data_IF_029949465298
#
_entry.id   IF_029949465298
#
_cell.length_a   1.000
_cell.length_b   1.000
_cell.length_c   1.000
_cell.angle_alpha   90.00
_cell.angle_beta   90.00
_cell.angle_gamma   90.00
#
_symmetry.space_group_name_H-M   'P 1'
#
loop_
_entity.id
_entity.type
_entity.pdbx_description
1 polymer ?
#
# COMPACT_ATOMS: atom_id res chain seq x y z
N UNK A 1 1.77 -0.05 -4.76
CA UNK A 1 3.47 -0.03 -5.16
C UNK A 1 3.82 0.80 -4.15
N UNK A 2 5.25 0.56 -2.94
CA UNK A 2 5.32 1.36 -1.89
C UNK A 2 6.76 1.22 -1.29
N UNK A 3 7.46 0.92 -1.57
CA UNK A 3 9.14 0.38 -0.80
C UNK A 3 9.11 -0.29 0.41
N UNK A 4 9.89 -0.80 0.79
CA UNK A 4 10.28 -1.03 2.46
C UNK A 4 11.83 -1.37 2.69
N UNK A 5 12.45 -1.07 3.66
CA UNK A 5 14.11 -0.90 3.64
C UNK A 5 14.64 -1.36 5.15
N UNK A 6 13.46 -1.67 6.21
CA UNK A 6 13.60 -2.15 7.88
C UNK A 6 12.43 -1.32 7.74
N UNK A 7 11.54 -2.18 8.70
CA UNK A 7 10.51 -1.90 9.68
C UNK A 7 9.37 -0.76 9.48
N UNK A 8 8.31 -1.20 9.61
CA UNK A 8 6.83 -0.42 9.13
C UNK A 8 6.74 0.48 10.82
N UNK A 9 7.38 1.45 10.52
CA UNK A 9 6.64 2.20 11.81
C UNK A 9 5.51 3.16 11.51
N UNK A 10 5.01 4.00 12.18
CA UNK A 10 4.15 4.87 11.40
C UNK A 10 4.10 5.77 10.52
N UNK A 11 3.52 6.14 9.25
CA UNK A 11 3.93 6.71 8.39
C UNK A 11 4.71 6.21 7.32
N UNK A 12 5.11 4.86 7.54
CA UNK A 12 5.53 3.89 6.24
C UNK A 12 4.53 3.45 5.52
N UNK A 13 5.09 2.45 4.47
CA UNK A 13 4.72 1.89 3.28
C UNK A 13 5.45 0.66 3.14
N UNK A 14 4.79 -0.48 2.44
CA UNK A 14 4.99 -1.57 1.99
C UNK A 14 5.19 -2.11 0.84
N UNK A 15 6.50 -2.86 0.73
CA UNK A 15 6.65 -3.11 -1.10
C UNK A 15 6.39 -4.37 -1.81
N UNK A 16 5.38 -4.26 -2.40
CA UNK A 16 4.74 -5.81 -2.70
C UNK A 16 4.51 -5.32 -4.13
N UNK A 17 5.75 -5.52 -5.16
CA UNK A 17 5.70 -5.97 -6.33
C UNK A 17 4.93 -6.78 -6.84
N UNK A 18 4.07 -7.54 -8.66
CA UNK A 18 3.53 -8.58 -9.10
C UNK A 18 4.23 -9.46 -8.16
N UNK A 19 5.63 -9.54 -9.00
CA UNK A 19 6.41 -11.16 -9.23
C UNK A 19 6.23 -11.64 -7.61
N UNK A 20 6.10 -10.98 -6.62
CA UNK A 20 6.54 -11.50 -5.27
C UNK A 20 5.06 -11.44 -4.63
N UNK A 21 4.21 -11.56 -5.13
CA UNK A 21 2.47 -12.01 -4.19
C UNK A 21 2.05 -13.06 -5.62
N UNK A 22 2.16 -12.93 -6.95
CA UNK A 22 1.19 -13.57 -7.80
C UNK A 22 1.45 -14.88 -7.68
N UNK A 23 2.20 -15.53 -6.98
CA UNK A 23 2.38 -17.26 -7.15
C UNK A 23 2.32 -17.24 -5.68
N UNK A 24 1.61 -16.10 -4.53
CA UNK A 24 1.39 -17.00 -3.34
C UNK A 24 -0.06 -17.47 -3.41
N UNK A 25 -0.86 -18.17 -2.61
CA UNK A 25 -2.12 -18.76 -2.43
C UNK A 25 -3.03 -17.23 -2.23
N UNK A 26 -3.73 -17.47 -3.21
CA UNK A 26 -5.62 -16.87 -2.49
C UNK A 26 -5.86 -16.99 -1.13
N UNK A 27 -6.12 -15.92 -1.34
CA UNK A 27 -6.93 -15.90 0.51
C UNK A 27 -7.52 -16.49 0.56
N UNK A 28 -7.68 -17.88 0.90
CA UNK A 28 -8.48 -19.06 1.26
C UNK A 28 -8.65 -18.85 2.81
N UNK A 29 -8.58 -17.76 3.54
CA UNK A 29 -8.97 -17.96 5.27
C UNK A 29 -9.91 -18.55 5.28
N UNK A 30 -9.72 -20.17 5.73
CA UNK A 30 -11.05 -20.66 6.72
C UNK A 30 -11.76 -19.96 8.14
N UNK A 31 -10.47 -18.74 8.29
CA UNK A 31 -11.49 -18.03 9.14
C UNK A 31 -12.62 -17.21 8.87
N UNK A 32 -13.57 -17.28 9.17
CA UNK A 32 -14.46 -16.34 8.97
C UNK A 32 -14.27 -14.96 9.50
N UNK A 33 -14.82 -13.64 8.97
CA UNK A 33 -14.42 -12.41 9.12
C UNK A 33 -15.61 -11.93 9.73
N UNK A 34 -15.07 -11.38 11.13
CA UNK A 34 -16.14 -10.63 12.10
C UNK A 34 -17.20 -10.05 10.99
N UNK A 35 -18.48 -9.43 12.08
CA UNK A 35 -19.13 -8.78 12.01
C UNK A 35 -18.83 -7.12 11.18
N UNK A 36 -19.72 -6.88 10.18
CA UNK A 36 -19.41 -5.63 9.43
C UNK A 36 -17.69 -5.64 8.87
N UNK A 37 -17.38 -7.27 8.87
CA UNK A 37 -15.83 -6.89 8.36
C UNK A 37 -15.52 -7.82 6.92
N UNK A 38 -15.08 -7.90 5.90
CA UNK A 38 -14.31 -8.35 5.15
C UNK A 38 -12.90 -8.88 4.91
N UNK A 39 -12.85 -9.94 4.09
CA UNK A 39 -11.20 -10.75 3.93
C UNK A 39 -11.28 -9.75 2.61
N UNK A 40 -9.79 -9.65 2.32
CA UNK A 40 -9.38 -8.60 0.68
C UNK A 40 -9.22 -10.24 -0.15
N UNK A 41 -9.57 -10.45 -1.19
CA UNK A 41 -9.31 -12.04 -1.61
C UNK A 41 -8.42 -11.70 -3.20
N UNK A 42 -8.19 -10.65 -3.57
CA UNK A 42 -7.25 -10.48 -5.29
C UNK A 42 -5.98 -10.27 -4.53
N UNK A 43 -5.31 -9.53 -5.64
CA UNK A 43 -3.71 -8.97 -4.67
C UNK A 43 -3.40 -8.21 -3.56
N UNK A 44 -4.22 -7.40 -3.40
CA UNK A 44 -4.21 -7.27 -1.80
C UNK A 44 -4.52 -8.22 -0.82
N UNK A 45 -5.38 -9.16 -0.80
CA UNK A 45 -6.11 -10.46 -0.44
C UNK A 45 -4.67 -11.63 -0.59
N UNK A 46 -3.66 -11.81 -1.24
CA UNK A 46 -2.46 -12.57 -1.33
C UNK A 46 -1.73 -12.12 -0.73
N UNK A 47 -1.17 -10.40 -0.50
CA UNK A 47 -0.32 -9.60 0.35
C UNK A 47 -0.64 -9.94 1.96
N UNK A 48 -2.58 -9.76 2.41
CA UNK A 48 -2.62 -9.17 3.12
C UNK A 48 -2.44 -10.98 4.08
N UNK A 49 -2.78 -11.80 3.36
CA UNK A 49 -2.83 -13.26 4.07
C UNK A 49 -1.51 -13.85 4.35
N UNK A 50 -0.61 -13.38 3.37
CA UNK A 50 0.81 -14.18 3.09
C UNK A 50 2.09 -13.23 3.73
N UNK A 51 2.04 -12.40 3.63
CA UNK A 51 2.79 -10.98 3.63
C UNK A 51 3.30 -10.83 5.38
N UNK A 52 4.51 -11.11 6.22
CA UNK A 52 4.69 -11.27 7.57
C UNK A 52 4.76 -9.76 8.22
N UNK A 53 3.51 -9.60 8.93
CA UNK A 53 3.22 -8.32 9.79
C UNK A 53 2.02 -7.69 9.13
N UNK A 54 1.52 -7.97 7.70
CA UNK A 54 0.58 -7.06 7.29
C UNK A 54 -0.73 -7.39 7.77
N UNK A 55 -1.21 -8.47 7.90
CA UNK A 55 -2.29 -9.00 8.89
C UNK A 55 -2.77 -8.13 10.49
N UNK A 56 -1.88 -8.69 11.02
CA UNK A 56 -1.21 -8.28 12.03
C UNK A 56 -1.58 -6.86 12.66
N UNK A 57 -0.97 -5.66 11.39
CA UNK A 57 -1.54 -4.27 11.75
C UNK A 57 -2.20 -3.66 10.97
N UNK A 58 -2.79 -4.41 9.99
CA UNK A 58 -3.97 -3.38 9.25
C UNK A 58 -5.68 -4.49 10.07
N UNK A 59 -5.17 -5.59 10.35
CA UNK A 59 -6.79 -6.26 10.60
C UNK A 59 -7.60 -6.33 9.60
N UNK A 60 -8.75 -6.65 9.71
CA UNK A 60 -9.82 -6.92 8.35
C UNK A 60 -10.41 -5.97 7.86
N UNK A 61 -10.61 -5.83 6.70
CA UNK A 61 -11.17 -4.69 5.42
C UNK A 61 -12.39 -4.07 6.28
N UNK A 62 -12.56 -2.88 5.79
CA UNK A 62 -14.04 -2.50 6.04
C UNK A 62 -14.71 -2.35 5.58
N UNK A 63 -14.18 -2.86 3.93
CA UNK A 63 -14.90 -2.64 2.92
C UNK A 63 -14.56 -3.81 1.67
N UNK A 64 -15.46 -3.57 0.92
CA UNK A 64 -14.39 -4.79 0.00
C UNK A 64 -13.35 -4.28 -0.75
N UNK A 65 -11.99 -4.84 -1.27
CA UNK A 65 -11.38 -4.99 -2.34
C UNK A 65 -11.63 -4.33 -3.65
N UNK A 66 -11.03 -3.07 -4.00
CA UNK A 66 -11.28 -2.20 -5.03
C UNK A 66 -10.32 -1.95 -5.78
N UNK A 67 -10.12 -2.50 -7.28
CA UNK A 67 -8.91 -2.36 -7.63
C UNK A 67 -8.53 -0.22 -8.30
N UNK A 68 -7.88 -0.34 -8.46
CA UNK A 68 -7.63 0.73 -9.28
C UNK A 68 -6.41 1.42 -10.06
N UNK A 69 -6.25 2.56 -11.23
CA UNK A 69 -5.36 2.77 -11.64
C UNK A 69 -4.98 4.10 -11.25
N UNK A 70 -3.48 4.61 -10.87
CA UNK A 70 -2.91 5.82 -9.92
C UNK A 70 -2.04 5.86 -11.53
N UNK A 71 -1.11 7.03 -11.57
CA UNK A 71 0.04 7.68 -11.75
C UNK A 71 0.51 7.89 -11.11
N UNK A 72 1.93 7.59 -10.95
CA UNK A 72 2.75 7.83 -10.12
C UNK A 72 3.87 8.63 -10.69
N UNK A 73 4.25 9.79 -10.30
CA UNK A 73 5.13 10.48 -11.16
C UNK A 73 6.50 10.63 -9.80
N UNK A 74 7.61 9.78 -10.11
CA UNK A 74 8.58 10.12 -9.38
C UNK A 74 9.44 11.48 -10.09
N UNK A 75 10.10 12.02 -8.95
CA UNK A 75 11.03 13.52 -8.40
C UNK A 75 12.52 13.08 -8.63
N UNK A 76 12.89 13.88 -9.55
CA UNK A 76 14.71 13.96 -9.40
C UNK A 76 15.15 14.21 -8.22
N UNK A 77 15.56 13.51 -7.68
CA UNK A 77 16.15 13.60 -5.94
C UNK A 77 17.47 14.70 -5.94
N UNK A 78 18.11 14.96 -7.23
CA UNK A 78 19.70 15.23 -7.05
C UNK A 78 19.26 16.99 -7.40
N UNK A 79 17.74 17.52 -7.52
CA UNK A 79 17.52 19.08 -7.05
C UNK A 79 17.94 19.48 -6.10
N UNK A 80 18.45 21.15 -7.04
CA UNK A 80 18.75 22.19 -5.89
C UNK A 80 17.54 23.12 -6.27
N UNK A 81 17.11 23.51 -4.53
CA UNK A 81 17.06 22.53 -3.00
C UNK A 81 16.53 21.31 -3.46
N UNK A 82 16.48 20.41 -2.55
CA UNK A 82 16.62 19.27 -2.46
C UNK A 82 14.67 18.86 -2.61
N UNK A 83 13.88 18.20 -2.96
CA UNK A 83 12.73 17.90 -3.19
C UNK A 83 11.98 17.43 -2.17
N UNK A 84 11.07 17.98 -1.45
CA UNK A 84 9.98 17.79 -0.01
C UNK A 84 9.88 15.67 -0.09
N UNK A 85 9.23 15.62 -1.79
CA UNK A 85 8.85 14.34 -1.54
C UNK A 85 9.89 13.88 -3.18
N UNK A 86 10.11 12.61 -2.64
CA UNK A 86 10.27 11.56 -3.90
C UNK A 86 9.51 11.24 -4.79
N UNK A 87 8.74 11.37 -4.93
CA UNK A 87 7.46 10.88 -5.88
C UNK A 87 6.06 11.32 -5.37
N UNK A 88 5.07 11.67 -6.28
CA UNK A 88 3.62 11.81 -5.97
C UNK A 88 2.89 11.02 -6.79
N UNK A 89 1.88 10.78 -6.02
CA UNK A 89 0.36 9.52 -6.65
C UNK A 89 -0.71 10.68 -6.50
N UNK A 90 -1.62 10.27 -7.63
CA UNK A 90 -2.92 10.50 -7.55
C UNK A 90 -3.98 9.42 -7.05
N UNK A 91 -4.97 9.81 -6.05
CA UNK A 91 -5.88 8.81 -5.69
C UNK A 91 -7.07 8.50 -6.42
N UNK A 92 -8.32 8.19 -6.48
CA UNK A 92 -9.55 7.79 -7.03
C UNK A 92 -10.09 8.51 -7.09
N UNK A 93 -10.49 9.75 -6.01
CA UNK A 93 -10.93 11.01 -5.38
C UNK A 93 -10.26 12.42 -6.42
N UNK A 94 -9.05 12.26 -7.01
CA UNK A 94 -8.56 13.34 -7.32
C UNK A 94 -7.79 14.36 -6.70
N UNK A 95 -7.14 13.52 -5.60
CA UNK A 95 -6.45 14.22 -4.41
C UNK A 95 -5.17 13.72 -5.06
N UNK A 96 -3.89 14.20 -4.83
CA UNK A 96 -2.40 14.19 -4.99
C UNK A 96 -1.54 13.79 -3.52
N UNK A 97 -1.29 12.50 -3.46
CA UNK A 97 -0.34 12.25 -2.13
C UNK A 97 1.43 12.90 -3.06
N UNK A 98 1.54 13.37 -2.28
CA UNK A 98 3.06 13.76 -1.97
C UNK A 98 4.06 12.81 -0.99
N UNK A 99 4.82 11.94 -1.25
CA UNK A 99 5.62 11.20 -0.62
C UNK A 99 7.33 10.50 -0.88
N UNK A 100 8.05 10.28 0.22
CA UNK A 100 9.39 10.22 0.29
C UNK A 100 9.89 10.74 1.12
N UNK A 101 11.19 10.29 1.85
CA UNK A 101 12.01 10.76 3.02
C UNK A 101 11.18 10.53 4.30
N UNK A 102 10.47 9.47 4.35
CA UNK A 102 9.44 8.92 5.47
C UNK A 102 8.33 9.97 5.96
N UNK A 103 7.74 10.93 4.91
CA UNK A 103 6.59 11.21 4.65
C UNK A 103 5.81 11.21 3.99
N UNK A 104 4.12 10.86 4.36
CA UNK A 104 3.20 11.08 3.58
C UNK A 104 2.02 12.61 3.62
N UNK A 105 1.85 12.95 2.56
CA UNK A 105 1.14 14.22 2.63
C UNK A 105 -0.22 14.44 1.43
N UNK A 106 -1.52 14.97 1.96
CA UNK A 106 -2.01 15.72 0.20
C UNK A 106 -1.40 16.78 0.44
N UNK A 107 -1.37 17.00 -0.88
CA UNK A 107 -0.71 18.46 -1.73
C UNK A 107 -1.83 18.54 -2.45
N UNK A 108 -2.73 18.69 -2.86
CA UNK A 108 -3.74 19.05 -3.98
C UNK A 108 -4.69 17.86 -3.53
#
# INVERSE_FOLDING_TARGET
MFYNDGAFQEGSAGYYMEAAYASMPDNLSNETPPLDRVAPVSGFGKVWANAPGVREKLGWGLGSEVPFTMTLQMVGNARTPAPEFAYYLTLPDGKVIGSGFGRWRVVQ
#
